data_IF_824195596673
#
_entry.id   IF_824195596673
#
_cell.length_a   1.000
_cell.length_b   1.000
_cell.length_c   1.000
_cell.angle_alpha   90.00
_cell.angle_beta   90.00
_cell.angle_gamma   90.00
#
_symmetry.space_group_name_H-M   'P 1'
#
loop_
_entity.id
_entity.type
_entity.pdbx_description
1 polymer ?
#
# COMPACT_ATOMS: atom_id res chain seq x y z
N UNK A 1 19.23 30.85 71.72
CA UNK A 1 17.59 31.23 71.44
C UNK A 1 17.46 29.30 71.69
N UNK A 2 16.79 29.13 72.74
CA UNK A 2 15.83 27.99 73.69
C UNK A 2 14.62 28.87 73.34
N UNK A 3 13.34 28.30 73.83
CA UNK A 3 13.59 26.90 74.05
C UNK A 3 12.40 26.26 73.80
N UNK A 4 11.76 24.61 73.46
CA UNK A 4 10.17 24.26 74.24
C UNK A 4 9.15 24.46 73.45
N UNK A 5 7.87 23.35 73.37
CA UNK A 5 7.43 22.40 74.50
C UNK A 5 7.12 21.70 74.28
N UNK A 6 7.70 20.05 74.23
CA UNK A 6 7.25 19.46 75.68
C UNK A 6 5.30 18.82 75.73
N UNK A 7 5.03 17.79 75.64
CA UNK A 7 4.40 16.73 76.61
C UNK A 7 3.32 16.12 75.73
N UNK A 8 3.75 14.42 76.61
CA UNK A 8 3.13 13.59 76.28
C UNK A 8 1.56 13.24 77.69
N UNK A 9 0.89 12.25 77.22
CA UNK A 9 0.36 11.37 77.98
C UNK A 9 0.36 9.89 77.37
N UNK A 10 0.84 8.80 77.63
CA UNK A 10 0.95 8.00 78.99
C UNK A 10 -0.93 7.15 78.97
N UNK A 11 -0.81 5.74 79.36
CA UNK A 11 -1.71 5.04 80.02
C UNK A 11 -2.96 3.96 78.84
N UNK A 12 -2.44 2.92 78.61
CA UNK A 12 -2.71 1.69 78.59
C UNK A 12 -4.85 1.38 78.60
N UNK A 13 -4.63 0.19 77.49
CA UNK A 13 -5.76 -0.78 77.88
C UNK A 13 -5.66 -1.81 77.25
N UNK A 14 -5.08 -2.78 77.48
CA UNK A 14 -5.08 -4.28 77.15
C UNK A 14 -6.61 -5.12 76.76
N UNK A 15 -6.89 -5.53 75.89
CA UNK A 15 -7.73 -6.46 75.45
C UNK A 15 -7.38 -7.46 74.62
N UNK A 16 -6.98 -8.40 75.52
CA UNK A 16 -7.12 -9.96 74.65
C UNK A 16 -8.39 -10.61 74.46
N UNK A 17 -8.82 -10.95 73.15
CA UNK A 17 -9.51 -11.61 72.50
C UNK A 17 -9.40 -12.54 71.81
N UNK A 18 -8.87 -13.52 72.23
CA UNK A 18 -8.69 -15.14 71.24
C UNK A 18 -10.21 -15.04 70.95
N UNK A 19 -9.96 -15.45 69.65
CA UNK A 19 -11.52 -16.06 69.27
C UNK A 19 -10.95 -16.20 67.50
N UNK A 20 -10.17 -17.24 67.07
CA UNK A 20 -10.40 -17.36 65.49
C UNK A 20 -11.32 -18.51 65.63
N UNK A 21 -12.34 -17.87 65.30
CA UNK A 21 -13.68 -18.59 64.72
C UNK A 21 -13.63 -19.63 63.41
N UNK A 22 -12.47 -20.70 63.92
CA UNK A 22 -13.04 -21.67 62.21
C UNK A 22 -13.90 -21.87 62.20
N UNK A 23 -14.80 -20.57 60.89
CA UNK A 23 -15.97 -21.29 60.51
C UNK A 23 -15.27 -22.59 59.51
N UNK A 24 -16.14 -23.74 60.10
CA UNK A 24 -16.12 -24.69 59.10
C UNK A 24 -16.62 -24.49 57.56
N UNK A 25 -16.01 -23.85 56.73
CA UNK A 25 -16.99 -23.80 55.32
C UNK A 25 -16.96 -25.47 55.01
N UNK A 26 -17.86 -25.89 55.66
CA UNK A 26 -17.96 -27.40 55.30
C UNK A 26 -17.85 -27.38 53.59
N UNK A 27 -17.17 -27.86 53.04
CA UNK A 27 -17.25 -27.73 51.52
C UNK A 27 -18.34 -29.28 51.29
N UNK A 28 -20.09 -28.00 51.11
CA UNK A 28 -21.19 -28.69 50.73
C UNK A 28 -20.62 -29.39 49.99
N UNK A 29 -20.23 -30.87 49.74
CA UNK A 29 -19.87 -31.86 49.30
C UNK A 29 -20.80 -31.91 47.87
N UNK A 30 -20.12 -31.49 46.63
CA UNK A 30 -20.88 -31.34 45.56
C UNK A 30 -21.38 -32.66 45.00
N UNK A 31 -22.86 -32.80 45.51
CA UNK A 31 -23.46 -33.92 45.12
C UNK A 31 -23.96 -33.64 43.62
N UNK A 32 -23.11 -35.01 42.44
CA UNK A 32 -23.53 -34.96 41.45
C UNK A 32 -24.44 -34.63 41.10
N UNK A 33 -25.67 -35.51 41.87
CA UNK A 33 -27.05 -35.52 41.49
C UNK A 33 -27.42 -35.43 43.13
N UNK A 34 -28.91 -34.53 42.90
CA UNK A 34 -30.10 -34.67 44.03
C UNK A 34 -30.54 -35.57 43.80
N UNK A 35 -31.34 -35.69 45.11
CA UNK A 35 -32.35 -37.03 45.14
C UNK A 35 -33.79 -36.66 45.99
N UNK A 36 -34.73 -36.19 45.11
CA UNK A 36 -35.58 -36.32 45.83
C UNK A 36 -37.08 -37.50 45.89
N UNK A 37 -37.81 -37.13 47.05
CA UNK A 37 -39.23 -38.12 46.74
C UNK A 37 -40.40 -37.24 46.69
N UNK A 38 -41.22 -37.63 45.53
CA UNK A 38 -42.49 -37.04 45.40
C UNK A 38 -43.20 -37.57 45.70
N UNK A 39 -44.41 -37.05 46.96
CA UNK A 39 -45.52 -37.57 46.79
C UNK A 39 -46.90 -37.58 45.92
N UNK A 40 -47.01 -39.11 45.58
CA UNK A 40 -47.93 -39.49 44.34
C UNK A 40 -48.87 -38.63 43.91
N UNK A 41 -49.74 -38.42 45.12
CA UNK A 41 -51.15 -37.65 45.43
C UNK A 41 -50.91 -36.17 45.39
N UNK A 42 -50.19 -35.46 46.32
CA UNK A 42 -49.81 -34.14 46.59
C UNK A 42 -48.83 -33.51 45.93
N UNK A 43 -47.88 -33.82 44.84
CA UNK A 43 -46.92 -33.74 44.56
C UNK A 43 -45.63 -32.62 45.22
N UNK A 44 -46.17 -32.92 46.41
CA UNK A 44 -45.36 -32.92 47.53
C UNK A 44 -43.42 -33.10 47.53
N UNK A 45 -42.77 -32.53 47.43
CA UNK A 45 -41.26 -32.72 47.51
C UNK A 45 -40.34 -32.32 48.38
N UNK A 46 -39.78 -33.72 48.82
CA UNK A 46 -38.51 -33.75 50.14
C UNK A 46 -37.55 -34.39 49.77
N UNK A 47 -35.95 -33.23 49.72
CA UNK A 47 -34.65 -33.93 49.39
C UNK A 47 -34.65 -34.81 50.21
N UNK A 48 -33.92 -35.88 49.50
CA UNK A 48 -33.35 -36.95 50.38
C UNK A 48 -31.65 -37.44 50.63
N UNK A 49 -30.94 -36.84 51.62
CA UNK A 49 -29.81 -37.19 51.93
C UNK A 49 -29.43 -38.62 52.02
N UNK A 50 -28.24 -39.09 51.80
CA UNK A 50 -27.77 -40.19 51.83
C UNK A 50 -28.37 -41.26 52.88
N UNK A 51 -28.73 -42.56 52.18
CA UNK A 51 -29.54 -43.59 53.22
C UNK A 51 -30.73 -43.49 53.73
N UNK A 52 -31.32 -42.62 52.75
CA UNK A 52 -32.72 -42.39 53.57
C UNK A 52 -33.58 -43.03 52.22
N UNK A 53 -34.61 -43.77 52.39
CA UNK A 53 -35.68 -44.33 51.05
C UNK A 53 -37.07 -43.17 50.70
N UNK A 54 -37.19 -43.52 49.88
CA UNK A 54 -38.89 -42.83 49.86
C UNK A 54 -39.72 -43.46 50.60
N UNK A 55 -40.77 -42.78 51.31
CA UNK A 55 -41.67 -43.69 51.52
C UNK A 55 -43.05 -44.51 50.39
N UNK A 56 -43.49 -45.53 50.53
CA UNK A 56 -44.35 -46.07 49.58
C UNK A 56 -45.34 -45.36 49.10
N UNK A 57 -45.57 -44.32 49.55
CA UNK A 57 -46.51 -43.23 48.95
C UNK A 57 -45.65 -42.34 47.88
N UNK A 58 -44.29 -42.38 47.95
CA UNK A 58 -43.54 -41.15 47.15
C UNK A 58 -43.43 -41.80 46.12
N UNK A 59 -42.65 -41.19 44.70
CA UNK A 59 -41.87 -41.52 44.23
C UNK A 59 -40.58 -41.17 43.95
N UNK A 60 -39.59 -41.67 43.62
CA UNK A 60 -37.77 -41.01 43.74
C UNK A 60 -37.67 -40.56 42.11
N UNK A 61 -37.25 -39.01 42.55
CA UNK A 61 -36.53 -38.57 41.64
C UNK A 61 -35.05 -38.17 41.74
N UNK A 62 -34.39 -37.84 40.27
CA UNK A 62 -33.00 -37.42 40.97
C UNK A 62 -33.09 -37.18 39.58
N UNK A 63 -31.69 -35.25 39.83
CA UNK A 63 -31.31 -34.91 38.51
C UNK A 63 -30.01 -34.49 39.23
N UNK A 64 -29.33 -34.24 37.81
CA UNK A 64 -27.80 -33.41 37.74
C UNK A 64 -27.69 -32.11 38.69
N UNK A 65 -26.90 -31.81 39.18
CA UNK A 65 -26.86 -30.63 39.30
C UNK A 65 -26.17 -29.60 38.86
N UNK A 66 -25.48 -29.76 37.89
CA UNK A 66 -24.88 -29.00 36.54
C UNK A 66 -25.90 -29.29 34.89
N UNK A 67 -25.83 -28.66 34.83
CA UNK A 67 -26.59 -29.17 32.84
C UNK A 67 -25.16 -29.80 32.10
N UNK A 68 -25.59 -30.32 31.15
CA UNK A 68 -24.16 -30.46 30.38
C UNK A 68 -23.75 -29.51 30.02
N UNK A 69 -22.19 -29.37 29.58
CA UNK A 69 -21.36 -28.62 28.70
C UNK A 69 -22.00 -28.15 27.51
N UNK A 70 -22.23 -26.42 27.31
CA UNK A 70 -22.71 -26.04 26.02
C UNK A 70 -21.91 -26.62 24.70
N UNK A 71 -21.92 -27.09 23.75
CA UNK A 71 -21.07 -27.22 22.38
C UNK A 71 -20.18 -26.74 22.06
N UNK A 72 -19.12 -26.84 21.54
CA UNK A 72 -18.01 -25.60 20.90
C UNK A 72 -18.40 -25.33 19.73
N UNK A 73 -18.46 -23.41 19.86
CA UNK A 73 -19.04 -22.70 18.75
C UNK A 73 -18.43 -23.32 17.25
N UNK A 74 -19.33 -22.80 16.51
CA UNK A 74 -18.71 -23.16 15.67
C UNK A 74 -17.48 -22.21 14.61
N UNK A 75 -16.46 -23.57 13.70
CA UNK A 75 -15.45 -22.52 13.28
C UNK A 75 -16.03 -20.78 13.04
N UNK A 76 -14.84 -20.02 12.92
CA UNK A 76 -15.75 -18.37 12.26
C UNK A 76 -15.50 -18.84 10.79
N UNK A 77 -15.85 -17.90 10.19
CA UNK A 77 -15.71 -17.87 8.45
C UNK A 77 -13.94 -17.93 8.24
N UNK A 78 -14.11 -18.21 6.89
CA UNK A 78 -12.24 -17.84 6.59
C UNK A 78 -12.82 -16.54 6.20
N UNK A 79 -11.11 -15.42 6.40
CA UNK A 79 -10.88 -14.71 6.45
C UNK A 79 -11.00 -13.84 4.77
N UNK A 80 -11.38 -12.88 4.23
CA UNK A 80 -11.13 -12.26 2.72
C UNK A 80 -9.85 -12.68 2.11
N UNK A 81 -10.02 -13.25 0.78
CA UNK A 81 -8.42 -13.17 -0.19
C UNK A 81 -7.94 -11.89 0.17
N UNK A 82 -6.60 -11.56 0.04
CA UNK A 82 -5.57 -10.82 0.14
C UNK A 82 -6.26 -10.03 -1.25
N UNK A 83 -5.68 -8.60 -1.52
CA UNK A 83 -5.57 -8.10 -2.98
C UNK A 83 -4.61 -9.13 -3.79
N UNK A 84 -4.49 -8.62 -5.38
CA UNK A 84 -3.54 -9.06 -5.90
C UNK A 84 -2.24 -8.47 -6.04
N UNK A 85 -1.40 -8.89 -5.72
CA UNK A 85 0.10 -7.91 -5.90
C UNK A 85 -0.36 -6.69 -7.01
N UNK A 86 0.72 -5.43 -7.27
CA UNK A 86 0.92 -4.63 -8.21
C UNK A 86 1.51 -6.10 -9.50
N UNK A 87 1.09 -5.34 -11.09
CA UNK A 87 1.65 -6.16 -11.87
C UNK A 87 3.23 -6.11 -11.81
N UNK A 88 4.45 -6.75 -12.17
CA UNK A 88 5.66 -6.68 -11.92
C UNK A 88 6.07 -5.34 -13.42
N UNK A 89 6.95 -4.47 -13.14
CA UNK A 89 6.84 -3.38 -14.14
C UNK A 89 8.20 -4.22 -14.85
N UNK A 90 8.48 -3.82 -16.47
CA UNK A 90 9.79 -4.39 -16.96
C UNK A 90 10.58 -3.46 -17.26
N UNK A 91 11.91 -3.53 -17.96
CA UNK A 91 12.82 -2.80 -18.55
C UNK A 91 12.93 -3.55 -20.03
N UNK A 92 13.20 -2.28 -20.74
CA UNK A 92 14.02 -2.82 -22.36
C UNK A 92 15.60 -2.98 -21.70
N UNK A 93 16.35 -3.79 -22.39
CA UNK A 93 17.75 -4.62 -21.95
C UNK A 93 17.75 -4.30 -23.61
N UNK A 94 18.95 -4.01 -23.77
CA UNK A 94 19.36 -4.22 -25.28
C UNK A 94 19.85 -5.07 -25.39
N UNK A 95 20.79 -5.96 -26.45
CA UNK A 95 21.25 -7.02 -26.91
C UNK A 95 22.66 -7.66 -26.15
N UNK A 96 22.80 -6.56 -25.64
CA UNK A 96 23.85 -6.39 -24.70
C UNK A 96 24.13 -6.57 -23.16
N UNK A 97 22.54 -6.96 -22.92
CA UNK A 97 22.61 -6.72 -21.50
C UNK A 97 22.35 -5.16 -20.91
N UNK A 98 22.16 -4.56 -21.86
CA UNK A 98 22.37 -3.13 -21.52
C UNK A 98 21.05 -2.40 -20.80
N UNK A 99 20.49 -2.06 -19.93
CA UNK A 99 19.19 -2.00 -19.15
C UNK A 99 19.32 -0.39 -19.85
N UNK A 100 18.26 0.12 -20.80
CA UNK A 100 17.87 1.20 -21.21
C UNK A 100 17.40 1.86 -20.23
N UNK A 101 16.08 1.77 -19.52
CA UNK A 101 15.17 1.73 -18.66
C UNK A 101 13.82 1.24 -18.63
N UNK A 102 12.89 1.65 -17.61
CA UNK A 102 11.48 0.90 -17.67
C UNK A 102 10.80 1.11 -18.77
N UNK A 103 9.97 0.08 -19.12
CA UNK A 103 9.04 -0.06 -20.20
C UNK A 103 7.88 0.44 -19.15
N UNK A 104 7.40 1.75 -19.86
CA UNK A 104 6.07 2.53 -19.45
C UNK A 104 4.87 2.57 -20.31
N UNK A 105 4.61 2.21 -21.48
CA UNK A 105 3.80 1.65 -21.72
C UNK A 105 4.51 0.68 -23.61
N UNK A 106 3.43 1.18 -24.17
CA UNK A 106 3.67 0.46 -25.77
C UNK A 106 2.75 1.16 -26.89
N UNK A 107 3.54 2.15 -27.84
CA UNK A 107 2.64 2.26 -28.54
C UNK A 107 1.57 1.89 -29.56
N UNK A 108 0.46 2.20 -29.77
CA UNK A 108 -0.01 1.27 -31.19
C UNK A 108 0.36 -0.03 -30.59
N UNK A 109 0.50 -0.55 -28.99
CA UNK A 109 0.13 -1.89 -28.87
C UNK A 109 1.56 -2.56 -29.33
N UNK A 110 2.65 -2.21 -30.13
CA UNK A 110 3.77 -2.79 -30.53
C UNK A 110 5.17 -2.20 -30.39
N UNK A 111 4.88 -0.41 -30.04
CA UNK A 111 6.47 -0.16 -30.12
C UNK A 111 6.72 0.15 -29.01
N UNK A 112 7.46 -0.39 -27.92
CA UNK A 112 7.90 0.15 -26.53
C UNK A 112 8.40 1.30 -26.30
N UNK A 113 7.59 1.84 -25.17
CA UNK A 113 7.92 3.50 -24.25
C UNK A 113 8.90 2.95 -23.81
N UNK A 114 10.60 3.47 -23.85
CA UNK A 114 10.92 3.37 -22.76
C UNK A 114 11.14 4.71 -21.71
N UNK A 115 11.43 4.66 -20.52
CA UNK A 115 12.06 5.82 -19.90
C UNK A 115 13.54 6.12 -19.30
N UNK A 116 13.81 7.21 -20.34
CA UNK A 116 15.31 7.13 -20.02
C UNK A 116 15.63 7.50 -18.12
N UNK A 117 16.83 7.33 -17.13
CA UNK A 117 17.11 8.23 -16.38
C UNK A 117 17.13 9.39 -16.60
N UNK A 118 17.23 10.22 -17.65
CA UNK A 118 16.95 11.54 -17.40
C UNK A 118 15.50 11.65 -17.54
N UNK A 119 14.53 11.36 -17.60
CA UNK A 119 13.06 10.76 -17.60
C UNK A 119 12.51 10.91 -18.71
N UNK A 120 12.51 11.26 -19.73
CA UNK A 120 12.22 11.21 -21.31
C UNK A 120 12.28 10.33 -21.40
N UNK A 121 10.67 10.18 -22.16
CA UNK A 121 10.08 8.56 -22.36
C UNK A 121 10.72 8.91 -24.03
N UNK A 122 11.64 7.68 -25.07
CA UNK A 122 11.53 7.19 -26.08
C UNK A 122 10.72 6.47 -26.54
N UNK A 123 10.42 6.28 -27.87
CA UNK A 123 9.70 5.28 -28.29
C UNK A 123 10.17 4.72 -29.12
N UNK A 124 10.57 2.93 -28.92
CA UNK A 124 11.12 2.08 -29.53
C UNK A 124 11.08 1.61 -30.79
N UNK A 125 11.58 1.04 -31.91
CA UNK A 125 11.16 0.40 -33.11
C UNK A 125 11.28 -1.45 -32.23
N UNK A 126 10.35 -2.55 -32.66
CA UNK A 126 11.02 -3.65 -32.51
C UNK A 126 11.96 -4.48 -33.49
N UNK A 127 12.18 -3.81 -34.34
CA UNK A 127 12.85 -4.01 -36.17
C UNK A 127 14.22 -4.02 -35.29
N UNK A 128 14.86 -5.80 -35.21
CA UNK A 128 16.94 -6.06 -35.09
C UNK A 128 17.52 -5.21 -35.70
N UNK A 129 17.21 -4.34 -36.69
CA UNK A 129 18.15 -3.59 -37.73
C UNK A 129 17.96 -2.47 -37.43
N UNK A 130 17.02 -1.64 -36.71
CA UNK A 130 17.36 -0.35 -36.49
C UNK A 130 17.38 0.26 -35.03
N UNK A 131 18.59 0.49 -34.79
CA UNK A 131 18.91 1.14 -33.10
C UNK A 131 18.38 2.35 -33.08
N UNK A 132 17.53 3.06 -33.67
CA UNK A 132 16.74 4.19 -33.38
C UNK A 132 15.52 4.66 -32.92
N UNK A 133 15.77 5.49 -32.04
CA UNK A 133 13.85 5.83 -31.61
C UNK A 133 13.20 6.46 -32.72
N UNK A 134 12.06 6.18 -32.62
CA UNK A 134 10.86 6.64 -33.18
C UNK A 134 10.33 8.10 -33.53
N UNK A 135 10.76 9.05 -34.42
CA UNK A 135 9.91 10.05 -34.59
C UNK A 135 8.65 10.72 -34.86
N UNK A 136 8.29 10.57 -33.40
CA UNK A 136 6.86 10.55 -32.92
C UNK A 136 5.81 12.37 -32.67
N UNK A 137 7.14 12.84 -32.56
CA UNK A 137 6.89 14.31 -32.73
C UNK A 137 8.01 15.43 -33.67
N UNK A 138 7.66 16.59 -33.94
CA UNK A 138 8.56 17.20 -34.84
C UNK A 138 9.79 17.47 -33.78
N UNK A 139 10.53 17.45 -34.20
CA UNK A 139 12.40 17.27 -34.00
C UNK A 139 12.80 18.86 -33.87
N UNK A 140 11.98 19.71 -33.46
CA UNK A 140 12.09 21.19 -33.23
C UNK A 140 11.67 21.67 -31.77
N UNK A 141 12.39 22.75 -31.24
CA UNK A 141 12.17 23.42 -30.32
C UNK A 141 12.31 25.11 -30.27
N UNK A 142 11.90 25.58 -29.88
CA UNK A 142 11.15 27.37 -29.95
C UNK A 142 11.96 28.28 -28.92
N UNK A 143 12.13 29.16 -29.41
CA UNK A 143 12.67 30.38 -28.33
C UNK A 143 12.25 31.74 -28.83
N UNK A 144 11.89 32.36 -27.60
CA UNK A 144 11.66 33.72 -27.48
C UNK A 144 12.46 34.52 -27.64
N UNK A 145 13.81 34.45 -27.83
CA UNK A 145 14.24 35.35 -27.81
C UNK A 145 14.96 34.92 -29.26
N UNK A 146 16.42 35.45 -30.25
CA UNK A 146 17.03 35.11 -31.28
C UNK A 146 18.06 34.17 -30.99
N UNK A 147 18.69 33.08 -32.18
CA UNK A 147 19.54 32.71 -31.40
C UNK A 147 19.39 31.29 -30.41
N UNK A 148 18.47 30.67 -30.72
CA UNK A 148 17.99 29.48 -29.55
C UNK A 148 18.53 30.07 -28.36
N UNK A 149 18.23 31.05 -27.89
CA UNK A 149 18.82 31.52 -26.60
C UNK A 149 17.72 31.95 -25.28
N UNK A 150 17.83 31.67 -24.31
CA UNK A 150 16.84 31.32 -23.13
C UNK A 150 15.98 30.01 -22.91
N UNK A 151 14.94 29.91 -22.61
CA UNK A 151 14.22 29.03 -22.14
C UNK A 151 13.91 28.50 -23.91
N UNK A 152 13.75 26.97 -24.01
CA UNK A 152 13.11 26.76 -25.07
C UNK A 152 11.68 25.94 -24.98
N UNK A 153 11.56 26.49 -25.91
CA UNK A 153 9.73 25.68 -25.80
C UNK A 153 9.74 24.50 -27.11
N UNK A 154 8.50 23.54 -26.43
CA UNK A 154 8.07 22.58 -27.06
C UNK A 154 6.21 22.44 -26.92
N UNK A 155 6.32 21.89 -28.03
CA UNK A 155 4.73 21.78 -28.45
C UNK A 155 4.52 20.37 -28.07
N UNK A 156 3.24 20.43 -26.82
CA UNK A 156 2.10 18.88 -26.35
C UNK A 156 1.75 18.65 -27.79
N UNK A 157 2.17 17.52 -27.70
CA UNK A 157 1.18 16.69 -28.82
C UNK A 157 -0.21 15.91 -28.42
N UNK A 158 -0.94 16.04 -28.55
CA UNK A 158 -2.52 15.42 -27.65
C UNK A 158 -2.28 13.29 -28.31
N UNK A 159 -2.42 12.92 -27.34
CA UNK A 159 -2.43 11.00 -27.39
C UNK A 159 -0.99 10.72 -27.19
N UNK A 160 0.59 11.59 -26.55
CA UNK A 160 1.02 10.89 -26.46
C UNK A 160 1.51 11.32 -25.03
N UNK A 161 2.23 10.70 -24.32
CA UNK A 161 3.00 10.97 -22.67
C UNK A 161 3.13 12.55 -23.00
N UNK A 162 3.02 13.15 -21.95
CA UNK A 162 3.47 14.52 -21.83
C UNK A 162 5.21 14.65 -22.05
N UNK A 163 5.61 13.25 -20.91
CA UNK A 163 7.30 13.54 -20.82
C UNK A 163 7.95 12.50 -21.73
N UNK A 164 7.48 12.65 -23.62
CA UNK A 164 7.40 12.34 -24.54
C UNK A 164 9.04 12.97 -25.09
N UNK A 165 10.10 12.26 -25.45
CA UNK A 165 11.25 13.48 -25.73
C UNK A 165 11.02 14.04 -27.04
N UNK A 166 11.37 14.76 -27.41
CA UNK A 166 11.29 15.60 -28.46
C UNK A 166 12.95 15.71 -28.74
N UNK A 167 13.11 15.23 -29.78
CA UNK A 167 14.67 14.57 -30.26
C UNK A 167 14.84 15.54 -31.46
N UNK A 168 16.10 16.01 -31.01
CA UNK A 168 16.58 16.90 -32.14
C UNK A 168 17.71 16.08 -33.12
N UNK A 169 17.09 15.10 -33.96
CA UNK A 169 17.36 14.64 -34.65
C UNK A 169 16.78 14.17 -35.85
N UNK A 170 16.68 14.06 -37.08
CA UNK A 170 15.69 12.80 -38.34
C UNK A 170 16.37 12.59 -39.31
N UNK A 171 16.81 11.23 -39.03
CA UNK A 171 15.59 10.30 -37.98
C UNK A 171 16.80 10.70 -36.70
N UNK A 172 16.23 10.51 -35.47
CA UNK A 172 16.89 10.28 -34.27
C UNK A 172 17.90 9.44 -34.35
N UNK A 173 19.41 9.93 -33.87
CA UNK A 173 20.14 8.70 -33.74
C UNK A 173 20.65 8.99 -32.08
N UNK A 174 22.24 7.86 -32.19
CA UNK A 174 22.39 8.34 -30.93
C UNK A 174 23.64 9.51 -31.06
N UNK A 175 23.83 10.41 -29.66
CA UNK A 175 24.10 11.38 -29.97
C UNK A 175 22.90 12.84 -30.15
N UNK A 176 21.98 12.23 -30.86
CA UNK A 176 20.72 13.98 -31.16
C UNK A 176 20.28 13.96 -29.46
N UNK A 177 20.43 15.48 -29.43
CA UNK A 177 19.80 16.10 -28.07
C UNK A 177 18.17 15.63 -27.89
N UNK A 178 18.11 15.70 -26.69
CA UNK A 178 17.01 15.75 -26.07
C UNK A 178 16.27 16.85 -25.31
N UNK A 179 14.84 16.97 -25.61
CA UNK A 179 14.47 17.98 -24.61
C UNK A 179 13.01 17.28 -24.17
N UNK A 180 12.40 17.66 -22.66
CA UNK A 180 11.28 17.38 -22.12
C UNK A 180 11.05 18.13 -21.92
N UNK A 181 9.72 17.78 -22.04
CA UNK A 181 8.61 19.40 -21.41
C UNK A 181 8.63 19.53 -20.06
N UNK A 182 8.22 20.15 -19.47
CA UNK A 182 8.09 20.87 -17.85
C UNK A 182 6.22 20.63 -17.86
N UNK A 183 5.61 20.07 -16.85
CA UNK A 183 4.49 20.97 -16.47
C UNK A 183 4.61 22.15 -16.11
N UNK A 184 3.26 22.89 -16.34
CA UNK A 184 3.27 24.74 -16.00
C UNK A 184 1.95 24.99 -17.24
N UNK A 185 1.85 25.83 -17.01
CA UNK A 185 1.04 26.70 -17.61
C UNK A 185 1.10 26.82 -19.43
N UNK A 186 0.32 26.59 -20.14
CA UNK A 186 0.42 26.47 -21.54
C UNK A 186 1.05 28.47 -21.93
N UNK A 187 2.11 28.48 -23.01
CA UNK A 187 2.33 29.77 -23.41
C UNK A 187 2.17 29.66 -24.65
N UNK A 188 1.80 31.31 -25.01
CA UNK A 188 1.21 31.44 -26.81
C UNK A 188 2.47 32.99 -26.91
N UNK A 189 3.68 32.78 -27.96
CA UNK A 189 3.95 33.26 -28.60
C UNK A 189 4.37 33.65 -29.40
N UNK A 190 5.50 34.71 -30.06
CA UNK A 190 6.13 34.45 -31.50
C UNK A 190 7.18 34.47 -31.40
N UNK A 191 7.97 32.89 -31.66
CA UNK A 191 8.84 32.53 -31.86
C UNK A 191 9.92 33.75 -32.80
N UNK A 192 10.95 33.67 -32.14
CA UNK A 192 12.41 34.62 -33.01
C UNK A 192 13.22 33.66 -33.08
N UNK A 193 13.68 32.67 -33.03
CA UNK A 193 13.96 31.49 -33.20
C UNK A 193 13.66 30.15 -33.27
N UNK A 194 14.15 29.09 -33.65
CA UNK A 194 13.73 27.43 -33.50
C UNK A 194 14.75 26.72 -33.67
N UNK A 195 15.17 25.86 -33.17
CA UNK A 195 16.59 24.88 -33.17
C UNK A 195 15.48 23.37 -33.54
N UNK A 196 16.58 22.86 -34.79
CA UNK A 196 15.87 22.09 -35.53
C UNK A 196 16.96 20.99 -35.63
N UNK A 197 17.07 19.89 -36.70
CA UNK A 197 18.21 19.17 -37.06
C UNK A 197 19.24 19.73 -37.45
N UNK A 198 19.04 20.66 -38.44
CA UNK A 198 19.99 21.47 -39.26
C UNK A 198 20.60 22.68 -38.70
N UNK A 199 20.30 23.07 -37.25
CA UNK A 199 21.13 23.75 -36.36
C UNK A 199 19.60 24.99 -35.94
N UNK A 200 20.10 25.95 -35.16
CA UNK A 200 19.30 26.77 -34.89
C UNK A 200 19.17 28.13 -36.33
N UNK A 201 18.01 28.08 -35.80
CA UNK A 201 17.48 29.18 -37.14
C UNK A 201 16.69 30.30 -36.79
N UNK A 202 16.40 31.56 -37.73
CA UNK A 202 15.67 32.78 -37.01
C UNK A 202 14.44 32.63 -37.53
N UNK A 203 13.26 32.39 -36.87
CA UNK A 203 11.87 32.63 -37.25
C UNK A 203 10.95 33.48 -36.72
N UNK A 204 9.59 33.25 -37.08
CA UNK A 204 8.44 34.34 -36.50
C UNK A 204 7.40 33.96 -36.88
N UNK A 205 7.30 32.45 -36.30
CA UNK A 205 5.87 31.24 -36.25
C UNK A 205 5.66 31.89 -35.08
N UNK A 206 4.05 32.10 -35.17
CA UNK A 206 3.46 32.07 -34.41
C UNK A 206 2.86 30.58 -33.28
N UNK A 207 3.25 30.40 -32.33
CA UNK A 207 2.93 29.69 -31.31
C UNK A 207 2.37 29.89 -30.19
N UNK A 208 1.48 28.57 -30.14
CA UNK A 208 0.30 28.35 -29.21
C UNK A 208 0.56 26.94 -28.55
N UNK A 209 0.24 26.98 -26.99
CA UNK A 209 -0.05 25.69 -26.32
C UNK A 209 1.25 25.47 -25.99
N UNK A 210 2.53 26.22 -26.08
CA UNK A 210 4.01 25.70 -25.55
C UNK A 210 4.06 25.67 -24.00
N UNK A 211 5.21 24.51 -24.30
CA UNK A 211 5.59 24.25 -23.12
C UNK A 211 7.36 24.26 -22.61
N UNK A 212 7.64 25.10 -21.86
CA UNK A 212 8.92 25.01 -21.36
C UNK A 212 9.50 23.33 -21.48
N UNK A 213 10.86 23.50 -22.51
CA UNK A 213 10.82 22.27 -22.72
C UNK A 213 12.33 22.18 -21.97
N UNK A 214 13.00 21.27 -21.68
CA UNK A 214 14.47 21.39 -20.69
C UNK A 214 15.54 20.21 -21.17
N UNK A 215 16.34 20.26 -21.40
CA UNK A 215 17.33 19.26 -22.31
C UNK A 215 17.53 18.22 -21.18
N UNK A 216 17.37 16.87 -21.71
CA UNK A 216 17.15 15.82 -20.94
C UNK A 216 18.33 14.72 -21.67
N UNK A 217 19.11 15.15 -21.75
CA UNK A 217 20.47 14.43 -22.33
C UNK A 217 20.36 14.39 -23.93
N UNK A 218 20.93 13.02 -24.32
CA UNK A 218 20.98 12.65 -25.53
C UNK A 218 20.83 11.21 -25.98
N UNK A 219 20.24 10.96 -27.20
CA UNK A 219 19.87 9.54 -27.78
C UNK A 219 20.97 8.44 -27.27
N UNK A 220 20.32 7.76 -26.20
CA UNK A 220 21.77 6.80 -26.46
C UNK A 220 22.20 5.72 -27.32
N UNK A 221 23.60 5.70 -27.03
CA UNK A 221 23.78 4.39 -28.21
C UNK A 221 23.26 2.79 -27.35
N UNK A 222 22.85 2.03 -28.22
CA UNK A 222 21.77 1.00 -27.94
C UNK A 222 22.04 -0.35 -28.98
N UNK A 223 21.92 -1.38 -28.64
CA UNK A 223 22.12 -2.95 -29.81
C UNK A 223 20.62 -3.03 -29.71
N UNK A 224 20.32 -3.22 -30.76
CA UNK A 224 19.12 -4.50 -30.85
C UNK A 224 19.17 -5.73 -31.14
N UNK A 225 17.66 -6.27 -30.92
CA UNK A 225 16.59 -6.38 -30.57
C UNK A 225 16.67 -5.81 -29.01
N UNK A 226 15.28 -5.51 -28.67
CA UNK A 226 14.91 -4.89 -27.38
C UNK A 226 14.53 -6.60 -26.77
N UNK A 227 14.76 -6.48 -25.36
CA UNK A 227 14.55 -7.73 -24.33
C UNK A 227 13.61 -6.96 -23.41
N UNK A 228 12.44 -7.53 -22.84
CA UNK A 228 11.93 -7.53 -22.23
C UNK A 228 12.54 -8.15 -20.99
N UNK A 229 12.69 -7.55 -19.64
CA UNK A 229 13.08 -8.28 -18.43
C UNK A 229 12.39 -7.59 -17.54
N UNK A 230 11.53 -8.44 -16.45
CA UNK A 230 11.65 -7.90 -15.00
C UNK A 230 11.91 -7.03 -14.22
N UNK A 231 11.82 -5.72 -13.75
CA UNK A 231 12.49 -5.06 -12.49
C UNK A 231 12.83 -6.24 -11.64
N UNK A 232 14.34 -6.30 -11.28
CA UNK A 232 14.53 -6.62 -10.04
C UNK A 232 14.83 -6.03 -9.15
#
# INVERSE_FOLDING_TARGET
MTPRRLLAPVIAATVAVTGIIAIPTGAASAATKYKACANKKTGEMRLVVKGKKCKKNEKKLKWNVKGPAGGTGATGPQGPVGERGPAGAFNAVDQTGKVIGPIVGFFSGVYPMVRLSSGAILVWDGNPSNANPLPFVAPEVFYRQAGCSGDAYGLYSPGLPFDLGIVIGSPPAPGSPIYRLQPGTPQSFTALSTLTPAGCQATSSAISMAYIAKPAGSVPTVAQPFYIEPQS
#
